data_IF_136017513250
#
_entry.id   IF_136017513250
#
_cell.length_a   1.000
_cell.length_b   1.000
_cell.length_c   1.000
_cell.angle_alpha   90.00
_cell.angle_beta   90.00
_cell.angle_gamma   90.00
#
_symmetry.space_group_name_H-M   'P 1'
#
loop_
_entity.id
_entity.type
_entity.pdbx_description
1 polymer ?
#
# COMPACT_ATOMS: atom_id res chain seq x y z
N UNK A 1 -5.69 -9.24 20.49
CA UNK A 1 -5.02 -9.95 21.49
C UNK A 1 -3.77 -9.60 21.35
N UNK A 2 -2.65 -9.33 22.70
CA UNK A 2 -1.52 -8.69 22.50
C UNK A 2 -1.10 -10.15 23.14
N UNK A 3 -0.15 -10.89 22.92
CA UNK A 3 0.35 -11.99 23.81
C UNK A 3 1.89 -11.36 24.16
N UNK A 4 2.02 -11.24 25.40
CA UNK A 4 3.36 -10.58 26.47
C UNK A 4 4.47 -11.48 26.27
N UNK A 5 4.71 -12.73 25.47
CA UNK A 5 5.74 -13.71 25.40
C UNK A 5 6.27 -12.98 24.16
N UNK A 6 5.72 -12.30 23.02
CA UNK A 6 6.30 -11.48 21.82
C UNK A 6 6.77 -10.06 22.35
N UNK A 7 8.10 -10.11 21.67
CA UNK A 7 8.55 -9.03 21.99
C UNK A 7 8.30 -7.85 20.82
N UNK A 8 8.29 -8.23 19.69
CA UNK A 8 8.38 -7.61 18.38
C UNK A 8 6.58 -7.62 17.84
N UNK A 9 5.70 -7.05 17.85
CA UNK A 9 4.49 -6.84 17.38
C UNK A 9 4.37 -6.91 15.90
N UNK A 10 3.70 -7.83 15.45
CA UNK A 10 3.84 -7.92 14.16
C UNK A 10 2.65 -7.73 13.34
N UNK A 11 2.33 -7.01 12.76
CA UNK A 11 1.08 -6.52 11.52
C UNK A 11 0.78 -7.59 10.37
N UNK A 12 -0.44 -8.35 10.35
CA UNK A 12 -0.45 -8.70 9.30
C UNK A 12 -1.13 -7.86 8.18
N UNK A 13 -1.04 -8.25 7.25
CA UNK A 13 -1.03 -7.44 5.55
C UNK A 13 -1.87 -8.41 4.77
N UNK A 14 -2.95 -8.42 4.50
CA UNK A 14 -3.91 -9.52 3.61
C UNK A 14 -4.33 -9.46 2.41
N UNK A 15 -4.02 -10.28 1.61
CA UNK A 15 -4.56 -10.10 0.09
C UNK A 15 -4.55 -11.32 -0.83
N UNK A 16 -5.82 -11.19 -1.78
CA UNK A 16 -5.75 -12.41 -2.33
C UNK A 16 -4.76 -12.64 -3.00
N UNK A 17 -4.48 -13.70 -3.85
CA UNK A 17 -3.47 -13.92 -4.93
C UNK A 17 -4.09 -13.36 -5.94
N UNK A 18 -5.31 -13.01 -6.10
CA UNK A 18 -5.39 -11.95 -7.87
C UNK A 18 -5.40 -10.58 -7.50
N UNK A 19 -5.31 -9.99 -6.14
CA UNK A 19 -5.16 -8.68 -6.38
C UNK A 19 -3.58 -8.75 -5.90
N UNK A 20 -2.78 -9.37 -5.67
CA UNK A 20 -1.32 -9.20 -5.49
C UNK A 20 -0.60 -9.56 -6.68
N UNK A 21 -1.58 -10.21 -7.73
CA UNK A 21 -1.02 -10.42 -9.21
C UNK A 21 -1.44 -9.56 -9.85
N UNK A 22 -2.21 -9.10 -10.05
CA UNK A 22 -2.98 -7.09 -10.26
C UNK A 22 -1.78 -6.58 -10.17
N UNK A 23 -1.84 -6.38 -8.64
CA UNK A 23 -0.64 -4.76 -8.46
C UNK A 23 0.53 -5.31 -8.69
N UNK A 24 1.11 -6.43 -9.01
CA UNK A 24 2.49 -6.75 -9.62
C UNK A 24 2.63 -6.47 -10.54
N UNK A 25 1.53 -6.80 -11.65
CA UNK A 25 1.19 -6.52 -13.18
C UNK A 25 1.45 -5.01 -13.47
N UNK A 26 0.46 -3.91 -12.49
CA UNK A 26 0.45 -2.84 -12.68
C UNK A 26 1.85 -2.03 -11.74
N UNK A 27 2.64 -3.28 -11.45
CA UNK A 27 4.39 -2.07 -11.01
C UNK A 27 3.92 -1.82 -9.76
N UNK A 28 3.08 -1.91 -8.76
CA UNK A 28 2.57 -1.05 -7.41
C UNK A 28 3.73 -1.57 -6.60
N UNK A 29 4.83 -0.03 -6.49
CA UNK A 29 5.85 -0.14 -5.48
C UNK A 29 6.17 -1.43 -4.55
N UNK A 30 5.22 -1.19 -3.33
CA UNK A 30 4.71 -2.34 -2.54
C UNK A 30 4.80 -3.20 -2.09
N UNK A 31 4.28 -4.00 -3.08
CA UNK A 31 4.19 -5.23 -3.78
C UNK A 31 5.21 -5.80 -4.22
N UNK A 32 6.13 -4.51 -5.37
CA UNK A 32 7.46 -5.20 -5.67
C UNK A 32 8.55 -5.63 -5.15
N UNK A 33 8.28 -4.69 -3.82
CA UNK A 33 9.54 -4.96 -2.80
C UNK A 33 9.48 -6.39 -2.32
N UNK A 34 7.90 -5.98 -2.09
CA UNK A 34 7.87 -7.84 -1.08
C UNK A 34 8.40 -9.14 -2.17
N UNK A 35 7.60 -8.94 -3.14
CA UNK A 35 8.29 -10.44 -3.73
C UNK A 35 9.84 -10.10 -3.95
N UNK A 36 10.38 -9.07 -4.15
CA UNK A 36 12.04 -9.03 -4.61
C UNK A 36 12.52 -9.29 -3.45
N UNK A 37 12.12 -8.82 -2.38
CA UNK A 37 12.72 -8.80 -0.72
C UNK A 37 12.14 -9.72 -0.16
N UNK A 38 11.17 -10.12 -0.25
CA UNK A 38 10.30 -11.30 1.03
C UNK A 38 10.59 -12.28 1.06
N UNK A 39 10.98 -13.03 2.02
CA UNK A 39 10.30 -14.57 2.35
C UNK A 39 9.36 -14.93 2.47
N UNK A 40 9.74 -16.35 1.54
CA UNK A 40 8.54 -17.34 1.60
C UNK A 40 8.14 -18.03 2.63
N UNK A 41 7.62 -17.94 3.86
CA UNK A 41 7.27 -18.55 4.94
C UNK A 41 6.43 -19.85 4.99
N UNK A 42 5.36 -20.15 3.90
CA UNK A 42 4.27 -20.75 3.47
C UNK A 42 4.07 -20.70 2.28
N UNK A 43 3.35 -21.96 1.49
CA UNK A 43 2.86 -21.41 0.30
C UNK A 43 1.67 -23.01 0.85
N UNK A 44 1.08 -22.85 -0.35
CA UNK A 44 -0.49 -23.76 -0.55
C UNK A 44 -0.23 -24.60 -1.69
N UNK A 45 -0.38 -24.44 -2.68
CA UNK A 45 0.13 -24.43 -4.25
C UNK A 45 1.32 -23.96 -4.77
N UNK A 46 1.82 -24.41 -5.58
CA UNK A 46 3.29 -24.47 -6.32
C UNK A 46 2.78 -23.41 -7.64
N UNK A 47 2.44 -22.17 -7.91
CA UNK A 47 1.77 -21.60 -8.85
C UNK A 47 2.74 -20.62 -8.03
N UNK A 48 3.54 -19.72 -9.05
CA UNK A 48 4.10 -18.27 -8.65
C UNK A 48 3.11 -17.04 -8.43
N UNK A 49 3.58 -16.32 -7.82
CA UNK A 49 3.64 -14.72 -8.16
C UNK A 49 3.64 -14.15 -9.56
N UNK A 50 2.98 -13.12 -9.51
CA UNK A 50 3.35 -12.61 -10.97
C UNK A 50 4.85 -11.45 -10.66
N UNK A 51 5.81 -11.78 -12.18
CA UNK A 51 6.97 -11.14 -12.29
C UNK A 51 6.31 -9.43 -11.82
N UNK A 52 6.86 -8.25 -11.66
CA UNK A 52 6.71 -7.06 -11.23
C UNK A 52 7.17 -6.70 -12.13
N UNK A 53 6.16 -5.66 -12.64
CA UNK A 53 6.55 -4.67 -14.04
C UNK A 53 7.20 -3.60 -13.51
N UNK A 54 8.31 -2.87 -14.19
CA UNK A 54 8.34 -1.70 -14.12
C UNK A 54 7.30 -0.90 -14.63
N UNK A 55 6.74 0.46 -14.29
CA UNK A 55 5.95 1.54 -14.62
C UNK A 55 6.44 2.41 -16.08
N UNK A 56 5.76 2.03 -16.72
CA UNK A 56 6.48 3.59 -17.65
C UNK A 56 5.88 4.57 -16.77
N UNK A 57 6.66 5.46 -17.73
CA UNK A 57 6.85 7.29 -16.75
C UNK A 57 5.70 7.99 -16.97
N UNK A 58 4.64 7.61 -17.96
CA UNK A 58 3.56 8.12 -18.06
C UNK A 58 2.31 7.07 -17.10
N UNK A 59 2.79 5.95 -16.54
CA UNK A 59 1.94 5.23 -15.76
C UNK A 59 2.35 5.49 -14.60
N UNK A 60 3.73 5.88 -13.80
CA UNK A 60 3.91 6.92 -12.86
C UNK A 60 3.20 8.21 -13.10
N UNK A 61 3.33 8.54 -13.67
CA UNK A 61 2.25 10.07 -13.70
C UNK A 61 1.41 9.77 -13.07
N UNK A 62 0.20 8.75 -14.13
CA UNK A 62 -0.68 8.53 -13.69
C UNK A 62 -1.17 8.48 -12.52
N UNK A 63 -0.38 7.32 -11.84
CA UNK A 63 -0.63 6.56 -10.35
C UNK A 63 -0.53 7.99 -9.78
N UNK A 64 1.16 9.13 -9.48
CA UNK A 64 1.00 9.92 -9.43
C UNK A 64 -0.06 10.96 -8.92
N UNK A 65 -0.80 11.45 -9.75
CA UNK A 65 -1.91 12.29 -10.23
C UNK A 65 -3.30 11.93 -9.61
N UNK A 66 -3.51 10.58 -9.92
CA UNK A 66 -4.33 9.68 -9.10
C UNK A 66 -4.76 9.80 -7.60
N UNK A 67 -2.85 9.46 -6.62
CA UNK A 67 -3.01 9.95 -5.65
C UNK A 67 -2.94 11.62 -5.32
N UNK A 68 -2.63 12.21 -5.84
CA UNK A 68 -2.70 12.97 -5.10
C UNK A 68 -4.23 13.73 -5.28
N UNK A 69 -5.34 13.40 -6.35
CA UNK A 69 -6.44 13.64 -6.64
C UNK A 69 -7.62 13.35 -5.47
N UNK A 70 -7.09 12.13 -5.14
CA UNK A 70 -7.88 11.45 -4.19
C UNK A 70 -7.77 11.69 -2.34
N UNK A 71 -6.35 12.27 -2.51
CA UNK A 71 -5.80 12.34 -1.14
C UNK A 71 -5.92 14.27 -0.47
N UNK A 72 -5.50 14.96 -1.74
CA UNK A 72 -5.48 16.33 -1.76
C UNK A 72 -6.47 17.31 -0.94
N UNK A 73 -8.26 16.57 -1.75
CA UNK A 73 -8.86 17.13 -0.75
C UNK A 73 -9.35 16.89 0.91
N UNK A 74 -8.54 15.41 1.01
CA UNK A 74 -8.86 15.04 2.35
C UNK A 74 -8.03 16.20 3.17
N UNK A 75 -6.40 16.43 2.73
CA UNK A 75 -5.93 17.60 3.31
C UNK A 75 -6.39 18.66 3.53
N UNK A 76 -6.59 19.00 2.32
CA UNK A 76 -7.62 20.55 2.37
C UNK A 76 -8.37 20.89 3.52
N UNK A 77 -9.54 19.40 3.72
CA UNK A 77 -10.63 19.65 4.89
C UNK A 77 -10.07 19.58 6.01
N UNK A 78 -8.88 18.69 6.34
CA UNK A 78 -8.12 19.11 7.82
C UNK A 78 -7.60 20.77 8.15
N UNK A 79 -7.03 21.25 7.07
CA UNK A 79 -6.38 22.54 7.40
C UNK A 79 -7.62 23.64 7.40
N UNK A 80 -9.07 23.36 6.77
CA UNK A 80 -9.83 24.21 7.39
C UNK A 80 -10.54 23.49 8.38
N UNK A 81 -10.47 22.92 8.93
CA UNK A 81 -11.51 22.10 10.11
C UNK A 81 -10.30 22.78 11.67
N UNK A 82 -9.02 22.67 11.36
CA UNK A 82 -8.09 22.96 11.93
C UNK A 82 -8.25 24.42 11.95
N UNK A 83 -7.99 25.25 11.26
CA UNK A 83 -8.37 26.81 11.28
C UNK A 83 -9.99 27.42 11.74
N UNK A 84 -10.66 27.01 11.55
CA UNK A 84 -12.03 26.98 12.43
C UNK A 84 -12.03 26.19 13.67
N UNK A 85 -11.76 25.44 14.16
CA UNK A 85 -10.95 24.86 15.67
C UNK A 85 -10.13 26.05 16.40
N UNK A 86 -9.29 26.83 15.24
CA UNK A 86 -8.72 27.57 16.32
C UNK A 86 -9.45 29.25 16.71
N UNK A 87 -10.11 29.37 15.63
CA UNK A 87 -10.58 30.92 15.73
C UNK A 87 -11.68 30.51 16.91
N UNK A 88 -12.85 29.47 17.34
CA UNK A 88 -13.84 29.12 17.66
C UNK A 88 -13.49 28.51 19.02
N UNK A 89 -12.33 28.09 19.68
CA UNK A 89 -12.00 27.47 20.74
C UNK A 89 -11.04 28.38 21.78
#
# INVERSE_FOLDING_TARGET
>A
MHDRGVKTQVGFIVHSRREMNTALRQGHYFFSDIRRQGIVLYELDDEPLAEPKPMSAAEEYQAAKEHFEKRFPNAHKFHETFQFSLKNG
#
